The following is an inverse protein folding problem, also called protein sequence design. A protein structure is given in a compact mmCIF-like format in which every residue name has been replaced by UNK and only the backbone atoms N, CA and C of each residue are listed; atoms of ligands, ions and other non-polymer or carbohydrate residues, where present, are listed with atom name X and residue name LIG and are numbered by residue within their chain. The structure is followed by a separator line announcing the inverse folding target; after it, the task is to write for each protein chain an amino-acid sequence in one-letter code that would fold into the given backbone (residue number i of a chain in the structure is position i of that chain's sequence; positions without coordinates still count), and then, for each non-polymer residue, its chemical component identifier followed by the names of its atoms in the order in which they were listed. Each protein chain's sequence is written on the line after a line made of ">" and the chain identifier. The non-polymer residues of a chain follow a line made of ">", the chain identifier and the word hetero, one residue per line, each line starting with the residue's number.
data_IF_858699738612
#
_entry.id   IF_858699738612
#
_cell.length_a   1.000
_cell.length_b   1.000
_cell.length_c   1.000
_cell.angle_alpha   90.00
_cell.angle_beta   90.00
_cell.angle_gamma   90.00
#
_symmetry.space_group_name_H-M   'P 1'
#
loop_
_entity.id
_entity.type
_entity.pdbx_description
1 polymer ?
#
# COMPACT_ATOMS: atom_id res chain seq x y z
N UNK A 1 -12.47 -9.35 1.74
CA UNK A 1 -10.90 -9.19 2.29
C UNK A 1 -11.09 -8.67 3.71
N UNK A 2 -11.49 -9.46 4.56
CA UNK A 2 -11.68 -9.26 5.68
C UNK A 2 -11.21 -10.74 6.78
N UNK A 3 -10.09 -10.63 6.44
CA UNK A 3 -8.94 -11.77 7.14
C UNK A 3 -8.42 -11.18 8.82
N UNK A 4 -9.62 -10.86 9.27
CA UNK A 4 -9.30 -10.92 10.98
C UNK A 4 -9.38 -12.19 11.21
N UNK A 5 -7.84 -12.50 11.26
CA UNK A 5 -7.00 -13.25 11.90
C UNK A 5 -6.81 -13.13 13.45
N UNK A 6 -6.61 -14.60 14.13
CA UNK A 6 -5.96 -14.41 15.65
C UNK A 6 -4.94 -13.30 15.70
N UNK A 7 -4.02 -13.04 14.78
CA UNK A 7 -3.10 -11.90 14.87
C UNK A 7 -3.55 -10.67 14.91
N UNK A 8 -4.58 -10.41 13.94
CA UNK A 8 -5.51 -8.79 14.02
C UNK A 8 -6.16 -9.17 15.33
N UNK A 9 -7.01 -9.91 15.76
CA UNK A 9 -7.51 -9.63 16.94
C UNK A 9 -6.34 -9.07 18.00
N UNK A 10 -5.55 -9.73 18.63
CA UNK A 10 -4.32 -9.67 19.37
C UNK A 10 -4.27 -8.31 19.35
N UNK A 11 -4.04 -7.90 18.49
CA UNK A 11 -3.07 -6.38 17.76
C UNK A 11 -3.99 -5.39 17.98
N UNK A 12 -5.60 -5.50 18.01
CA UNK A 12 -6.44 -4.70 18.49
C UNK A 12 -6.69 -4.87 19.80
N UNK A 13 -6.82 -5.72 20.63
CA UNK A 13 -6.80 -6.01 21.83
C UNK A 13 -5.47 -4.93 22.52
N UNK A 14 -4.69 -5.53 22.36
CA UNK A 14 -3.28 -4.91 23.20
C UNK A 14 -3.56 -3.13 22.70
N UNK A 15 -3.90 -2.71 21.41
CA UNK A 15 -4.31 -1.27 21.36
C UNK A 15 -5.34 -1.00 22.32
N UNK A 16 -6.60 -1.83 22.27
CA UNK A 16 -7.51 -0.89 23.25
C UNK A 16 -7.18 -1.03 24.61
N UNK A 17 -6.01 -2.36 24.87
CA UNK A 17 -5.16 -2.21 26.53
C UNK A 17 -4.74 -0.65 26.42
N UNK A 18 -3.98 -0.02 25.68
CA UNK A 18 -2.67 0.85 25.88
C UNK A 18 -4.06 2.01 25.73
N UNK A 19 -5.40 2.60 25.03
CA UNK A 19 -5.96 3.63 24.89
C UNK A 19 -7.16 3.62 26.31
N UNK A 20 -7.95 2.44 26.20
CA UNK A 20 -8.99 2.56 27.42
C UNK A 20 -8.40 1.42 28.50
N UNK A 21 -7.25 1.39 29.03
CA UNK A 21 -6.66 0.74 29.90
C UNK A 21 -6.66 -0.56 30.39
N UNK A 22 -6.00 -1.71 30.84
CA UNK A 22 -6.39 -3.03 30.98
C UNK A 22 -7.41 -2.99 32.47
N UNK A 23 -7.77 -1.99 32.97
CA UNK A 23 -8.90 -2.29 34.31
C UNK A 23 -10.14 -1.41 33.94
N UNK A 24 -10.22 -0.91 32.30
CA UNK A 24 -11.63 -0.50 31.91
C UNK A 24 -12.41 -1.59 30.61
N UNK A 25 -11.40 -1.77 30.69
CA UNK A 25 -11.60 -3.26 28.72
C UNK A 25 -12.59 -4.46 29.27
N UNK A 26 -12.25 -5.08 30.22
CA UNK A 26 -13.49 -5.98 30.78
C UNK A 26 -14.40 -5.43 31.06
N UNK A 27 -14.56 -3.97 31.66
CA UNK A 27 -15.80 -3.46 31.78
C UNK A 27 -16.52 -3.25 30.53
N UNK A 28 -15.84 -2.78 29.37
CA UNK A 28 -16.49 -2.78 28.41
C UNK A 28 -17.29 -4.25 27.77
N UNK A 29 -15.75 -4.81 27.53
CA UNK A 29 -16.60 -6.19 26.84
C UNK A 29 -17.91 -6.47 27.43
N UNK A 30 -17.72 -6.57 29.20
CA UNK A 30 -19.11 -6.78 30.13
C UNK A 30 -20.10 -5.98 29.29
N UNK A 31 -20.08 -5.03 29.24
CA UNK A 31 -21.44 -3.91 28.64
C UNK A 31 -21.64 -4.31 27.65
N UNK A 32 -20.99 -4.07 26.78
CA UNK A 32 -20.95 -4.97 24.94
C UNK A 32 -21.49 -6.26 25.32
N UNK A 33 -21.19 -7.32 25.70
CA UNK A 33 -21.66 -8.59 25.58
C UNK A 33 -23.25 -8.56 26.50
N UNK A 34 -23.55 -7.81 27.65
CA UNK A 34 -24.79 -7.80 27.90
C UNK A 34 -25.98 -7.14 26.47
N UNK A 35 -25.32 -5.81 25.95
CA UNK A 35 -26.25 -5.29 25.06
C UNK A 35 -26.03 -6.58 23.96
N UNK A 36 -25.73 -6.86 23.78
CA UNK A 36 -24.95 -7.85 22.17
C UNK A 36 -25.91 -8.98 22.84
N UNK A 37 -25.91 -10.05 23.77
CA UNK A 37 -27.02 -10.65 24.49
C UNK A 37 -28.34 -10.38 24.49
N UNK A 38 -28.66 -9.62 24.75
CA UNK A 38 -29.95 -8.64 24.92
C UNK A 38 -30.47 -8.42 23.09
N UNK A 39 -29.27 -7.94 22.08
CA UNK A 39 -29.94 -7.64 21.15
C UNK A 39 -30.36 -9.50 20.20
N UNK A 40 -29.45 -10.24 20.24
CA UNK A 40 -29.63 -11.35 20.19
C UNK A 40 -30.50 -12.60 20.40
N UNK A 41 -31.11 -12.11 21.51
CA UNK A 41 -32.45 -12.60 22.17
C UNK A 41 -33.53 -11.82 21.21
N UNK A 42 -33.10 -10.62 21.14
CA UNK A 42 -34.72 -10.05 20.25
C UNK A 42 -34.74 -10.59 18.64
N UNK A 43 -33.26 -10.82 18.45
CA UNK A 43 -32.97 -11.66 16.86
C UNK A 43 -33.83 -12.85 16.72
N UNK A 44 -33.78 -13.69 18.05
CA UNK A 44 -34.39 -15.02 18.16
C UNK A 44 -35.69 -14.79 18.17
N UNK A 45 -36.35 -14.12 19.16
CA UNK A 45 -38.15 -13.78 19.24
C UNK A 45 -38.57 -13.57 17.41
N UNK A 46 -38.10 -12.16 16.60
CA UNK A 46 -37.90 -11.75 15.44
C UNK A 46 -38.04 -13.00 14.20
N UNK A 47 -37.38 -13.68 15.03
CA UNK A 47 -36.83 -14.74 13.84
C UNK A 47 -38.04 -16.24 13.88
N UNK A 48 -38.25 -16.04 15.27
CA UNK A 48 -39.23 -17.07 15.59
C UNK A 48 -40.53 -16.59 15.16
N UNK A 49 -41.42 -15.76 15.23
CA UNK A 49 -42.16 -14.65 14.98
C UNK A 49 -42.58 -14.37 13.15
N UNK A 50 -40.99 -14.35 12.13
CA UNK A 50 -41.02 -14.15 10.99
C UNK A 50 -40.98 -15.84 10.93
N UNK A 51 -40.57 -17.10 11.29
CA UNK A 51 -40.79 -17.87 10.72
C UNK A 51 -42.42 -18.95 10.66
N UNK A 52 -42.97 -18.53 11.18
CA UNK A 52 -44.41 -18.73 11.83
C UNK A 52 -45.46 -17.91 11.25
N UNK A 53 -45.07 -16.78 10.81
CA UNK A 53 -46.59 -15.78 10.66
C UNK A 53 -46.05 -15.34 8.60
N UNK A 54 -44.62 -14.83 8.46
CA UNK A 54 -44.47 -14.15 7.30
C UNK A 54 -43.15 -14.74 6.24
N UNK A 55 -43.74 -15.11 5.40
CA UNK A 55 -43.62 -15.77 4.27
C UNK A 55 -41.80 -16.13 3.93
N UNK A 56 -41.28 -16.84 4.26
CA UNK A 56 -39.53 -17.00 4.03
C UNK A 56 -39.17 -16.71 2.22
N UNK A 57 -40.54 -16.52 1.42
CA UNK A 57 -40.31 -16.02 0.14
C UNK A 57 -39.79 -14.44 0.12
N UNK A 58 -40.10 -13.53 0.88
CA UNK A 58 -40.61 -12.28 0.89
C UNK A 58 -38.98 -11.47 1.31
N UNK A 59 -38.17 -12.21 2.56
CA UNK A 59 -36.94 -12.30 2.94
C UNK A 59 -36.03 -12.88 1.78
N UNK A 60 -36.52 -13.97 1.67
CA UNK A 60 -35.63 -14.40 -0.20
C UNK A 60 -35.67 -13.14 -1.32
N UNK A 61 -36.97 -12.88 -1.60
CA UNK A 61 -36.80 -12.08 -2.86
C UNK A 61 -36.13 -10.60 -2.81
N UNK A 62 -36.02 -10.32 -0.84
CA UNK A 62 -35.26 -9.17 -0.68
C UNK A 62 -33.47 -8.94 -0.78
N UNK A 63 -33.39 -11.14 -0.19
CA UNK A 63 -32.48 -11.12 -0.41
C UNK A 63 -31.37 -11.30 -1.80
N UNK A 64 -32.60 -11.74 -2.70
CA UNK A 64 -31.86 -11.72 -4.40
C UNK A 64 -32.00 -10.66 -4.67
N UNK A 65 -32.88 -9.59 -4.43
CA UNK A 65 -32.99 -8.18 -5.04
C UNK A 65 -31.57 -7.45 -4.56
N UNK A 66 -31.38 -7.84 -3.22
CA UNK A 66 -30.10 -6.89 -2.66
C UNK A 66 -28.63 -7.49 -3.57
N UNK A 67 -28.69 -9.04 -3.49
CA UNK A 67 -27.56 -9.70 -4.56
C UNK A 67 -28.10 -8.82 -6.01
N UNK A 68 -28.82 -8.83 -6.49
CA UNK A 68 -29.13 -8.31 -8.18
C UNK A 68 -28.39 -7.16 -8.05
N UNK A 69 -28.69 -6.16 -7.13
CA UNK A 69 -27.98 -4.78 -6.69
C UNK A 69 -26.75 -4.63 -6.62
N UNK A 70 -26.29 -5.56 -5.82
CA UNK A 70 -24.50 -5.60 -5.67
C UNK A 70 -24.10 -6.04 -7.13
N UNK A 71 -24.21 -7.09 -7.81
CA UNK A 71 -23.87 -7.73 -8.50
C UNK A 71 -23.91 -6.79 -9.90
N UNK A 72 -25.10 -5.58 -10.20
CA UNK A 72 -25.15 -4.58 -10.72
C UNK A 72 -23.61 -3.22 -10.31
N UNK A 73 -24.02 -3.34 -8.87
CA UNK A 73 -23.09 -2.46 -9.10
C UNK A 73 -21.19 -2.69 -8.78
N UNK A 74 -21.07 -4.08 -9.08
CA UNK A 74 -19.81 -4.62 -9.40
C UNK A 74 -19.37 -4.67 -10.90
N UNK A 75 -20.50 -4.50 -11.66
CA UNK A 75 -20.69 -4.45 -13.10
C UNK A 75 -20.12 -2.95 -13.60
N UNK A 76 -21.12 -1.95 -13.09
CA UNK A 76 -20.80 -0.50 -13.34
C UNK A 76 -19.40 -0.28 -12.74
N UNK A 77 -18.55 -0.87 -11.42
CA UNK A 77 -17.49 -0.24 -11.17
C UNK A 77 -16.67 -1.29 -12.07
N UNK A 78 -16.53 -1.76 -12.38
CA UNK A 78 -15.68 -2.82 -13.79
C UNK A 78 -15.48 -1.55 -15.04
N UNK A 79 -16.90 -1.45 -15.44
CA UNK A 79 -17.03 -0.85 -16.54
C UNK A 79 -16.58 0.77 -16.52
N UNK A 80 -16.38 1.06 -15.11
CA UNK A 80 -16.19 2.35 -14.62
C UNK A 80 -14.70 2.68 -14.53
N UNK A 81 -13.69 1.63 -14.16
CA UNK A 81 -12.58 1.59 -13.79
C UNK A 81 -11.89 1.49 -15.13
N UNK A 82 -12.37 0.45 -16.54
CA UNK A 82 -12.15 0.61 -17.89
C UNK A 82 -12.06 1.44 -18.42
N UNK A 83 -13.23 2.66 -18.13
CA UNK A 83 -13.17 3.85 -19.07
C UNK A 83 -11.90 4.81 -18.23
N UNK A 84 -11.67 5.04 -16.92
CA UNK A 84 -10.62 5.89 -16.56
C UNK A 84 -9.54 5.26 -17.11
N UNK A 85 -9.41 3.69 -17.12
CA UNK A 85 -8.19 3.85 -17.68
C UNK A 85 -7.70 3.80 -18.59
N UNK A 86 -8.55 3.46 -19.73
CA UNK A 86 -8.77 4.61 -21.11
C UNK A 86 -8.41 5.87 -20.78
N UNK A 87 -8.92 7.04 -20.86
CA UNK A 87 -8.60 8.60 -20.50
C UNK A 87 -7.81 8.46 -20.01
N UNK A 88 -7.02 7.80 -18.48
CA UNK A 88 -6.38 7.89 -18.50
C UNK A 88 -5.08 7.79 -19.40
N UNK A 89 -4.97 6.63 -20.05
CA UNK A 89 -3.65 6.25 -21.04
C UNK A 89 -3.96 7.54 -22.28
N UNK A 90 -5.36 7.86 -22.61
CA UNK A 90 -5.15 8.96 -23.84
C UNK A 90 -4.79 10.28 -23.49
N UNK A 91 -4.90 10.41 -22.15
CA UNK A 91 -4.24 11.89 -21.74
C UNK A 91 -2.91 11.72 -21.54
N UNK A 92 -1.86 10.77 -20.98
CA UNK A 92 -1.13 10.13 -20.78
C UNK A 92 -0.69 10.37 -22.48
N UNK A 93 -0.43 10.26 -23.52
CA UNK A 93 -0.28 9.65 -24.80
C UNK A 93 -0.66 11.45 -25.14
N UNK A 94 -1.58 11.93 -25.10
CA UNK A 94 -1.46 13.31 -25.61
C UNK A 94 -0.69 14.30 -24.67
N UNK A 95 -0.21 14.25 -23.44
CA UNK A 95 0.52 14.50 -22.72
C UNK A 95 2.04 14.68 -22.97
N UNK A 96 2.49 13.03 -23.26
CA UNK A 96 4.12 12.88 -23.88
C UNK A 96 3.86 13.60 -25.56
N UNK A 97 3.14 13.53 -26.37
CA UNK A 97 2.66 14.54 -27.64
C UNK A 97 3.22 15.44 -27.36
N UNK A 98 2.37 16.52 -26.55
CA UNK A 98 2.60 17.78 -25.80
C UNK A 98 4.19 17.99 -25.66
N UNK A 99 4.56 17.27 -24.68
CA UNK A 99 5.99 17.30 -24.22
C UNK A 99 7.39 17.40 -24.71
N UNK A 100 6.59 16.12 -26.12
CA UNK A 100 8.28 16.41 -27.07
C UNK A 100 7.63 17.48 -28.61
N UNK A 101 6.16 17.74 -28.46
CA UNK A 101 6.14 19.27 -29.83
C UNK A 101 6.93 20.27 -28.86
N UNK A 102 7.15 20.73 -27.56
CA UNK A 102 7.80 21.42 -26.32
C UNK A 102 9.06 21.43 -26.54
N UNK A 103 9.70 20.17 -26.65
CA UNK A 103 11.15 19.59 -26.94
C UNK A 103 11.58 19.90 -28.11
N UNK A 104 10.86 19.79 -29.16
CA UNK A 104 10.91 19.70 -30.70
C UNK A 104 11.44 21.48 -30.63
N UNK A 105 10.33 22.16 -30.13
CA UNK A 105 10.34 23.66 -30.25
C UNK A 105 11.58 23.84 -30.10
N UNK A 106 12.07 23.84 -28.27
CA UNK A 106 13.32 23.96 -28.15
C UNK A 106 14.45 23.47 -28.51
N UNK A 107 14.04 22.21 -29.10
CA UNK A 107 15.25 21.66 -29.39
C UNK A 107 15.80 22.26 -31.44
N UNK A 108 14.84 23.10 -31.60
CA UNK A 108 14.99 23.50 -32.78
C UNK A 108 15.59 25.12 -32.91
N UNK A 109 15.81 25.36 -32.14
CA UNK A 109 17.30 26.62 -32.07
C UNK A 109 18.42 26.38 -32.39
N UNK A 110 19.17 26.94 -33.53
CA UNK A 110 20.55 26.20 -34.07
C UNK A 110 21.24 26.42 -32.75
N UNK A 111 22.16 25.30 -32.63
CA UNK A 111 23.36 24.92 -31.61
C UNK A 111 24.12 26.50 -32.40
N UNK A 112 24.90 27.50 -31.70
CA UNK A 112 25.70 28.18 -31.98
C UNK A 112 27.27 27.32 -32.55
N UNK A 113 27.23 27.06 -33.79
CA UNK A 113 28.57 26.72 -34.03
C UNK A 113 29.49 27.00 -33.33
N UNK A 114 30.44 26.33 -33.01
CA UNK A 114 31.65 26.70 -32.60
C UNK A 114 32.57 27.81 -33.76
N UNK A 115 33.12 29.43 -33.46
CA UNK A 115 33.51 29.69 -33.90
C UNK A 115 35.17 29.61 -33.28
N UNK A 116 35.99 28.54 -34.28
CA UNK A 116 37.09 28.46 -34.14
C UNK A 116 38.13 30.09 -34.74
N UNK A 117 38.59 31.05 -34.17
CA UNK A 117 40.16 31.66 -34.15
C UNK A 117 40.43 32.04 -33.51
N UNK A 118 41.53 31.65 -32.31
CA UNK A 118 42.57 32.71 -31.83
C UNK A 118 42.97 32.73 -30.91
N UNK A 119 43.62 32.67 -29.93
CA UNK A 119 44.38 32.85 -29.03
C UNK A 119 44.23 33.58 -27.62
N UNK A 120 44.32 33.26 -26.56
CA UNK A 120 45.44 33.10 -26.07
C UNK A 120 45.19 32.41 -24.56
N UNK A 121 45.76 31.88 -24.17
CA UNK A 121 46.40 31.02 -22.05
C UNK A 121 47.51 32.01 -21.58
N UNK A 122 46.95 32.34 -20.38
CA UNK A 122 48.25 32.33 -19.24
C UNK A 122 47.82 30.97 -18.72
N UNK A 123 48.63 30.09 -18.49
CA UNK A 123 49.52 29.44 -17.88
C UNK A 123 49.70 30.14 -16.51
N UNK A 124 49.27 29.65 -15.27
CA UNK A 124 49.73 29.66 -14.34
C UNK A 124 51.22 28.53 -14.33
N UNK A 125 52.22 28.73 -14.06
CA UNK A 125 53.18 27.29 -14.24
C UNK A 125 53.67 27.64 -12.19
N UNK A 126 53.27 26.14 -12.23
CA UNK A 126 54.06 25.24 -11.10
C UNK A 126 54.34 25.98 -9.41
N UNK A 127 55.09 25.18 -9.13
CA UNK A 127 55.13 23.46 -8.95
C UNK A 127 55.45 22.72 -7.88
N UNK A 128 55.82 21.65 -8.35
CA UNK A 128 55.68 20.15 -7.60
C UNK A 128 54.94 19.69 -6.74
N UNK A 129 54.65 18.67 -6.51
CA UNK A 129 55.81 17.10 -6.63
C UNK A 129 55.10 15.54 -6.92
N UNK A 130 55.62 15.03 -7.71
CA UNK A 130 55.68 13.08 -7.65
C UNK A 130 56.01 12.95 -6.23
N UNK A 131 55.11 11.92 -5.90
CA UNK A 131 56.05 10.29 -5.36
C UNK A 131 54.85 9.38 -4.96
N UNK A 132 54.52 8.22 -5.57
CA UNK A 132 54.19 7.01 -5.03
C UNK A 132 53.66 6.47 -3.64
N UNK A 133 53.19 5.63 -3.70
CA UNK A 133 52.16 5.02 -2.31
C UNK A 133 52.73 3.83 -1.54
N UNK A 134 51.71 4.07 -0.55
CA UNK A 134 51.95 2.85 0.29
C UNK A 134 50.45 2.07 0.45
N UNK A 135 50.37 0.54 0.68
CA UNK A 135 49.57 -0.20 0.86
C UNK A 135 48.61 0.44 2.24
N UNK A 136 47.63 -0.65 2.30
CA UNK A 136 46.26 -1.09 3.16
C UNK A 136 47.11 -1.31 5.04
N UNK A 137 46.36 -1.19 5.63
CA UNK A 137 45.90 -2.44 6.42
C UNK A 137 44.75 -2.41 6.85
N UNK A 138 43.73 -3.91 6.65
CA UNK A 138 42.34 -3.83 7.62
C UNK A 138 42.03 -3.66 8.90
N UNK A 139 40.72 -3.95 9.05
CA UNK A 139 40.22 -5.20 10.28
C UNK A 139 38.53 -4.85 10.31
N UNK A 140 38.16 -6.05 9.71
CA UNK A 140 36.80 -6.00 9.84
C UNK A 140 36.65 -6.96 11.49
N UNK A 141 35.45 -6.61 12.13
CA UNK A 141 35.45 -7.16 13.54
C UNK A 141 35.22 -8.17 13.60
N UNK A 142 36.65 -8.28 15.05
CA UNK A 142 36.59 -10.10 15.88
C UNK A 142 35.30 -9.73 16.58
N UNK A 143 34.45 -10.86 16.54
CA UNK A 143 33.85 -10.78 17.04
C UNK A 143 33.56 -12.53 17.08
N UNK A 144 34.11 -13.41 17.65
CA UNK A 144 34.21 -14.65 18.47
C UNK A 144 33.04 -15.06 18.83
N UNK A 145 31.83 -15.83 18.10
CA UNK A 145 32.79 -17.40 18.12
C UNK A 145 31.06 -18.28 19.08
N UNK A 146 31.29 -19.40 18.86
CA UNK A 146 30.42 -20.28 19.53
C UNK A 146 29.06 -20.54 18.63
N UNK A 147 28.34 -21.50 18.66
CA UNK A 147 28.73 -22.81 18.59
C UNK A 147 27.50 -24.27 18.30
N UNK A 148 27.87 -25.24 17.15
CA UNK A 148 26.84 -25.96 17.47
C UNK A 148 26.02 -26.17 16.11
N UNK A 149 26.62 -26.79 14.98
CA UNK A 149 26.10 -27.28 13.99
C UNK A 149 26.57 -28.59 13.87
N UNK A 150 25.60 -29.71 14.77
CA UNK A 150 26.09 -31.17 14.85
C UNK A 150 24.71 -31.48 14.37
N UNK A 151 24.00 -32.53 13.50
CA UNK A 151 22.47 -32.90 12.92
C UNK A 151 22.09 -33.29 12.36
N UNK A 152 23.03 -34.21 11.21
CA UNK A 152 22.75 -35.01 10.28
C UNK A 152 21.46 -34.97 9.30
N UNK A 153 21.60 -34.78 8.47
CA UNK A 153 21.03 -35.05 7.00
C UNK A 153 20.21 -36.81 6.76
N UNK A 154 19.13 -36.17 6.32
CA UNK A 154 18.26 -37.34 5.73
C UNK A 154 17.89 -36.83 4.05
#
# INVERSE_FOLDING_TARGET
>A
MFDIGFSELLLVAVVALVVLGPDRLPKAARFAGLWVRRARAQWYSVKSELERELAAEELKRSMDEARQAAAKLEETMRETEAEVQAKVRAAEEEARREIEAMRREVAGAPAPEATDAGATMPEPAGPAATDDPPQQPGLPGIGNGQDGDDGQQR
#
